data_IF_122815629469
#
_entry.id   IF_122815629469
#
_cell.length_a   1.000
_cell.length_b   1.000
_cell.length_c   1.000
_cell.angle_alpha   90.00
_cell.angle_beta   90.00
_cell.angle_gamma   90.00
#
_symmetry.space_group_name_H-M   'P 1'
#
loop_
_entity.id
_entity.type
_entity.pdbx_description
1 polymer ?
#
# COMPACT_ATOMS: atom_id res chain seq x y z
N UNK A 1 6.88 19.05 -4.51
CA UNK A 1 6.53 17.86 -5.09
C UNK A 1 5.40 17.33 -4.44
N UNK A 2 4.59 17.75 -5.22
CA UNK A 2 3.02 16.95 -4.70
C UNK A 2 3.26 15.63 -5.17
N UNK A 3 3.82 14.75 -5.03
CA UNK A 3 3.80 13.27 -4.96
C UNK A 3 2.16 12.78 -5.22
N UNK A 4 1.74 12.77 -6.20
CA UNK A 4 0.41 11.93 -6.96
C UNK A 4 0.14 10.93 -6.57
N UNK A 5 0.17 10.10 -5.33
CA UNK A 5 0.22 8.99 -4.77
C UNK A 5 -1.35 8.45 -5.22
N UNK A 6 -1.46 8.66 -6.58
CA UNK A 6 -3.13 8.32 -7.31
C UNK A 6 -3.73 7.11 -6.31
N UNK A 7 -3.99 8.22 -4.83
CA UNK A 7 -4.96 7.41 -3.85
C UNK A 7 -6.16 7.06 -4.34
N UNK A 8 -6.58 7.42 -5.34
CA UNK A 8 -8.13 7.81 -5.89
C UNK A 8 -8.26 6.18 -6.56
N UNK A 9 -6.94 5.60 -7.36
CA UNK A 9 -7.24 4.51 -8.14
C UNK A 9 -6.74 3.37 -7.34
N UNK A 10 -5.72 3.71 -6.40
CA UNK A 10 -5.73 2.15 -5.03
C UNK A 10 -7.20 2.29 -4.44
N UNK A 11 -8.28 3.36 -4.13
CA UNK A 11 -8.94 3.30 -3.34
C UNK A 11 -10.38 2.16 -4.13
N UNK A 12 -10.36 3.12 -5.48
CA UNK A 12 -11.20 2.17 -6.83
C UNK A 12 -10.66 0.76 -6.91
N UNK A 13 -9.03 0.30 -6.91
CA UNK A 13 -8.73 -0.96 -7.07
C UNK A 13 -9.37 -1.81 -6.09
N UNK A 14 -9.24 -1.27 -4.82
CA UNK A 14 -9.30 -1.76 -3.38
C UNK A 14 -10.94 -2.08 -3.40
N UNK A 15 -11.39 -1.23 -3.98
CA UNK A 15 -13.30 -1.34 -3.69
C UNK A 15 -13.54 -2.47 -5.16
N UNK A 16 -13.41 -2.50 -6.22
CA UNK A 16 -13.37 -3.46 -6.87
C UNK A 16 -13.25 -4.98 -6.83
N UNK A 17 -12.02 -5.02 -5.80
CA UNK A 17 -11.33 -6.29 -5.18
C UNK A 17 -12.02 -6.82 -4.17
N UNK A 18 -12.83 -5.79 -3.41
CA UNK A 18 -13.48 -6.33 -2.44
C UNK A 18 -12.24 -6.59 -1.08
N UNK A 19 -11.31 -6.63 -1.47
CA UNK A 19 -10.19 -6.47 -0.12
C UNK A 19 -10.51 -5.97 0.84
N UNK A 20 -10.53 -7.05 1.85
CA UNK A 20 -10.77 -6.24 3.15
C UNK A 20 -9.22 -6.02 3.74
N UNK A 21 -7.78 -7.02 3.81
CA UNK A 21 -7.23 -6.83 4.08
C UNK A 21 -5.92 -5.89 3.10
N UNK A 22 -5.34 -5.10 3.41
CA UNK A 22 -4.73 -4.20 2.29
C UNK A 22 -3.10 -4.28 3.36
N UNK A 23 -2.12 -4.54 2.55
CA UNK A 23 -1.28 -4.48 2.86
C UNK A 23 0.10 -2.76 1.75
N UNK A 24 0.10 -2.59 2.77
CA UNK A 24 0.98 -0.87 1.85
C UNK A 24 2.33 -0.86 2.15
N UNK A 25 3.44 -1.37 1.03
CA UNK A 25 4.88 -0.84 1.73
C UNK A 25 4.91 0.62 0.83
N UNK A 26 6.02 1.21 1.57
CA UNK A 26 6.51 2.46 1.13
C UNK A 26 8.19 2.81 1.53
N UNK A 27 8.20 3.33 0.19
CA UNK A 27 9.81 4.08 0.27
C UNK A 27 10.14 4.51 1.67
N UNK A 28 11.23 4.83 2.00
CA UNK A 28 12.13 5.41 2.77
C UNK A 28 11.28 6.61 2.93
N UNK A 29 11.54 7.88 2.16
CA UNK A 29 11.12 8.92 2.14
C UNK A 29 9.46 9.23 2.39
N UNK A 30 8.83 8.56 2.03
CA UNK A 30 7.08 8.37 2.22
C UNK A 30 6.85 7.55 3.26
N UNK A 31 7.64 6.90 4.35
CA UNK A 31 7.32 6.58 5.52
C UNK A 31 6.55 7.36 6.37
N UNK A 32 6.99 8.90 6.58
CA UNK A 32 6.40 10.14 7.67
C UNK A 32 5.07 10.24 6.86
N UNK A 33 4.77 9.57 5.49
CA UNK A 33 3.76 9.69 5.01
C UNK A 33 2.45 8.71 5.03
N UNK A 34 2.93 7.54 5.52
CA UNK A 34 2.01 6.16 5.65
C UNK A 34 0.57 6.63 6.54
N UNK A 35 0.78 7.26 7.81
CA UNK A 35 -0.59 7.34 8.47
C UNK A 35 -1.67 7.85 7.76
N UNK A 36 -0.94 9.30 6.93
CA UNK A 36 -1.85 9.72 6.32
C UNK A 36 -2.52 8.80 4.95
N UNK A 37 -1.65 7.80 4.66
CA UNK A 37 -2.34 7.32 3.55
C UNK A 37 -2.82 6.27 4.13
N UNK A 38 -2.70 5.37 5.21
CA UNK A 38 -3.61 4.55 5.72
C UNK A 38 -5.12 5.03 6.20
N UNK A 39 -4.93 6.47 6.88
CA UNK A 39 -6.00 7.06 7.26
C UNK A 39 -6.81 7.22 6.26
N UNK A 40 -6.35 7.63 4.87
CA UNK A 40 -7.30 8.18 3.58
C UNK A 40 -7.87 7.01 3.05
N UNK A 41 -7.53 5.70 2.98
CA UNK A 41 -7.73 4.29 2.44
C UNK A 41 -8.62 3.97 3.39
N UNK A 42 -8.49 3.92 4.38
CA UNK A 42 -9.71 2.95 5.39
C UNK A 42 -10.92 4.35 5.80
N UNK A 43 -10.32 5.43 5.16
CA UNK A 43 -12.23 6.57 5.52
C UNK A 43 -12.72 6.11 4.33
N UNK A 44 -12.08 5.88 2.77
CA UNK A 44 -12.63 5.69 1.59
C UNK A 44 -13.08 4.19 1.32
N UNK A 45 -12.99 2.87 1.75
CA UNK A 45 -13.08 1.72 2.05
C UNK A 45 -13.34 1.26 3.57
N UNK A 46 -14.06 0.03 3.13
CA UNK A 46 -14.02 -0.99 4.56
C UNK A 46 -12.57 -1.96 4.87
N UNK A 47 -11.80 -1.62 4.11
CA UNK A 47 -10.51 -2.36 3.60
C UNK A 47 -9.79 -1.73 5.15
N UNK A 48 -9.08 -2.87 5.73
CA UNK A 48 -8.07 -2.22 7.02
C UNK A 48 -6.89 -2.76 6.24
N UNK A 49 -5.94 -1.47 6.64
CA UNK A 49 -4.73 -1.21 5.84
C UNK A 49 -3.47 -1.83 6.91
N UNK A 50 -2.79 -1.88 6.46
CA UNK A 50 -1.19 -2.28 6.76
C UNK A 50 -0.04 -1.93 6.67
N UNK A 51 0.65 -0.95 7.46
CA UNK A 51 2.27 -0.55 7.05
C UNK A 51 3.33 -1.47 6.99
N UNK A 52 3.83 -1.80 5.78
CA UNK A 52 4.79 -2.80 6.32
C UNK A 52 6.09 -1.73 6.78
N UNK A 53 6.39 -2.00 7.68
CA UNK A 53 7.41 -1.61 8.88
C UNK A 53 8.64 -1.94 8.59
N UNK A 54 8.84 -3.23 7.47
CA UNK A 54 10.26 -3.92 7.49
C UNK A 54 11.03 -3.30 6.46
N UNK A 55 12.02 -3.25 6.43
CA UNK A 55 13.31 -2.91 5.43
C UNK A 55 12.50 -3.62 4.29
N UNK A 56 12.68 -2.36 2.89
CA UNK A 56 12.48 -2.32 1.84
C UNK A 56 13.62 -2.55 1.03
N UNK A 57 14.33 -3.24 1.06
CA UNK A 57 15.41 -3.19 -0.21
C UNK A 57 14.89 -3.53 -1.78
N UNK A 58 14.00 -3.79 -2.26
CA UNK A 58 13.54 -3.86 -3.36
C UNK A 58 11.89 -4.53 -3.93
N UNK A 59 11.47 -4.41 -5.07
CA UNK A 59 10.47 -5.43 -5.28
C UNK A 59 10.41 -7.04 -5.24
N UNK A 60 11.61 -7.05 -5.00
CA UNK A 60 11.63 -8.97 -4.66
C UNK A 60 11.05 -9.00 -3.20
N UNK A 61 11.11 -7.93 -1.95
CA UNK A 61 10.73 -8.65 -0.68
C UNK A 61 9.09 -8.05 -0.83
N UNK A 62 8.71 -8.70 -1.22
CA UNK A 62 6.85 -9.32 -0.71
C UNK A 62 7.25 -9.84 0.38
N UNK A 63 6.99 -10.01 1.53
CA UNK A 63 6.62 -10.87 2.69
C UNK A 63 5.85 -12.07 2.20
N UNK A 64 6.54 -13.46 1.31
CA UNK A 64 5.80 -14.45 1.42
C UNK A 64 5.07 -15.00 2.44
N UNK A 65 5.54 -14.41 3.49
CA UNK A 65 4.59 -14.75 5.48
C UNK A 65 2.91 -14.00 5.13
N UNK A 66 3.03 -12.38 4.73
CA UNK A 66 2.03 -11.91 4.54
C UNK A 66 1.11 -12.07 3.05
N UNK A 67 1.67 -12.81 2.18
CA UNK A 67 1.39 -13.17 0.57
C UNK A 67 -0.39 -13.58 1.08
N UNK A 68 -0.33 -14.68 1.47
CA UNK A 68 -1.53 -15.43 2.09
C UNK A 68 -2.00 -14.98 3.03
N UNK A 69 -1.81 -13.78 4.01
CA UNK A 69 -2.60 -13.23 4.84
C UNK A 69 -3.03 -11.97 4.26
N UNK A 70 -3.31 -11.48 3.51
CA UNK A 70 -3.58 -9.81 2.81
C UNK A 70 -3.88 -10.21 1.44
N UNK A 71 -5.51 -9.87 1.47
CA UNK A 71 -5.88 -9.66 -0.10
C UNK A 71 -5.60 -8.90 -1.09
N UNK A 72 -4.49 -8.13 -0.75
CA UNK A 72 -4.06 -7.31 -1.75
C UNK A 72 -2.64 -6.42 -0.92
N UNK A 73 -1.79 -6.48 -1.93
CA UNK A 73 -0.26 -5.34 -1.61
C UNK A 73 0.00 -3.94 -2.70
N UNK A 74 0.43 -3.25 -1.99
CA UNK A 74 0.48 -1.69 -2.75
C UNK A 74 1.44 -1.52 -2.03
N UNK A 75 2.49 -1.31 -3.56
CA UNK A 75 4.06 -0.77 -3.18
C UNK A 75 3.99 0.52 -3.82
N UNK A 76 4.38 1.79 -2.60
CA UNK A 76 3.97 2.99 -3.92
C UNK A 76 5.74 3.79 -3.31
N UNK A 77 6.39 4.48 -4.47
CA UNK A 77 7.43 4.93 -4.43
C UNK A 77 8.26 4.62 -5.14
N UNK A 78 8.07 3.12 -5.69
CA UNK A 78 8.68 2.31 -6.51
C UNK A 78 8.43 2.60 -8.28
N UNK A 79 8.51 3.13 -9.26
CA UNK A 79 8.24 2.59 -10.46
C UNK A 79 8.25 1.04 -10.74
N UNK A 80 7.05 0.42 -11.57
CA UNK A 80 7.20 -0.42 -12.22
C UNK A 80 8.52 -0.96 -12.72
N UNK A 81 9.19 -1.77 -12.17
CA UNK A 81 10.39 -2.20 -13.15
C UNK A 81 9.62 -2.70 -14.61
N UNK A 82 9.70 -2.39 -15.34
CA UNK A 82 9.52 -2.66 -16.94
C UNK A 82 10.76 -3.07 -17.55
#
# INVERSE_FOLDING_TARGET
>A
MDYDLELNKVVIEIKKQKSKLVCIQLADGLKPMADKIQNKIEQKTKAKVLIWAGSCFGACDIPAQIKDKVDMIIQFGHSKWQ
#
